data_IF_887133770981
#
_entry.id   IF_887133770981
#
_cell.length_a   1.000
_cell.length_b   1.000
_cell.length_c   1.000
_cell.angle_alpha   90.00
_cell.angle_beta   90.00
_cell.angle_gamma   90.00
#
_symmetry.space_group_name_H-M   'P 1'
#
loop_
_entity.id
_entity.type
_entity.pdbx_description
1 polymer ?
#
# COMPACT_ATOMS: atom_id res chain seq x y z
N UNK A 1 -2.50 7.80 -8.43
CA UNK A 1 -3.45 8.17 -8.98
C UNK A 1 -3.97 8.47 -7.62
N UNK A 2 -4.17 9.76 -7.54
CA UNK A 2 -4.70 10.50 -6.26
C UNK A 2 -6.46 10.15 -6.08
N UNK A 3 -7.34 9.74 -6.58
CA UNK A 3 -8.41 9.60 -6.36
C UNK A 3 -9.27 10.82 -5.04
N UNK A 4 -9.40 12.41 -5.88
CA UNK A 4 -10.32 12.94 -5.17
C UNK A 4 -11.46 12.47 -4.46
N UNK A 5 -11.50 12.91 -3.68
CA UNK A 5 -12.93 12.50 -2.97
C UNK A 5 -14.22 13.02 -3.68
N UNK A 6 -14.89 13.02 -3.53
CA UNK A 6 -16.26 13.11 -4.44
C UNK A 6 -16.79 14.41 -3.44
N UNK A 7 -17.16 16.03 -4.49
CA UNK A 7 -17.74 17.27 -3.95
C UNK A 7 -18.72 17.22 -3.09
N UNK A 8 -18.36 17.54 -1.89
CA UNK A 8 -19.12 17.46 -0.61
C UNK A 8 -19.15 17.20 0.40
N UNK A 9 -17.56 16.55 0.79
CA UNK A 9 -17.24 15.74 2.32
C UNK A 9 -16.01 16.92 2.45
N UNK A 10 -16.56 17.92 3.37
CA UNK A 10 -15.42 18.37 3.90
C UNK A 10 -14.82 17.29 4.84
N UNK A 11 -13.38 17.41 4.70
CA UNK A 11 -12.38 16.27 5.40
C UNK A 11 -12.77 16.75 6.62
N UNK A 12 -13.43 15.52 7.37
CA UNK A 12 -13.72 15.95 9.22
C UNK A 12 -12.17 15.81 10.04
N UNK A 13 -11.76 17.61 9.96
CA UNK A 13 -10.17 17.11 10.81
C UNK A 13 -10.66 17.44 11.78
N UNK A 14 -11.53 17.21 13.04
CA UNK A 14 -11.47 16.51 14.22
C UNK A 14 -10.96 14.66 14.17
N UNK A 15 -11.42 14.13 12.81
CA UNK A 15 -10.83 12.45 12.85
C UNK A 15 -9.40 12.35 12.65
N UNK A 16 -8.94 13.39 11.77
CA UNK A 16 -7.25 13.58 11.45
C UNK A 16 -6.62 14.11 12.91
N UNK A 17 -6.89 14.76 13.74
CA UNK A 17 -6.57 15.45 14.94
C UNK A 17 -6.46 14.82 16.10
N UNK A 18 -7.62 13.09 15.85
CA UNK A 18 -7.50 12.09 17.11
C UNK A 18 -6.84 10.62 16.62
N UNK A 19 -6.50 11.21 15.74
CA UNK A 19 -5.26 9.75 15.32
C UNK A 19 -4.23 9.39 15.16
N UNK A 20 -3.52 10.83 15.51
CA UNK A 20 -2.17 11.25 16.06
C UNK A 20 -2.02 10.48 17.39
N UNK A 21 -1.72 9.47 17.28
CA UNK A 21 -0.79 8.75 18.43
C UNK A 21 0.84 9.08 17.69
N UNK A 22 1.03 10.17 18.28
CA UNK A 22 2.22 10.94 17.87
C UNK A 22 3.67 10.13 18.57
N UNK A 23 3.93 8.67 17.79
CA UNK A 23 4.58 7.68 18.00
C UNK A 23 6.07 8.50 18.12
N UNK A 24 6.68 8.38 19.59
CA UNK A 24 7.97 8.88 20.19
C UNK A 24 8.57 8.24 18.68
N UNK A 25 8.56 7.48 17.76
CA UNK A 25 9.44 7.15 16.79
C UNK A 25 9.67 7.92 15.99
N UNK A 26 8.82 8.83 15.34
CA UNK A 26 7.98 9.80 14.56
C UNK A 26 9.01 11.00 15.17
N UNK A 27 8.97 11.65 15.99
CA UNK A 27 9.98 12.51 16.45
C UNK A 27 11.03 12.64 16.75
N UNK A 28 11.73 11.35 17.06
CA UNK A 28 13.41 11.35 17.22
C UNK A 28 14.13 12.28 16.49
N UNK A 29 13.66 11.59 14.79
CA UNK A 29 14.72 11.88 13.59
C UNK A 29 14.63 13.61 13.96
N UNK A 30 13.46 14.24 13.63
CA UNK A 30 13.24 16.04 13.98
C UNK A 30 14.16 16.34 15.10
N UNK A 31 13.75 15.73 16.26
CA UNK A 31 14.51 16.17 17.46
C UNK A 31 16.30 16.47 17.21
N UNK A 32 16.81 14.98 17.07
CA UNK A 32 18.06 14.63 16.61
C UNK A 32 18.83 15.84 14.96
N UNK A 33 17.93 16.45 14.21
CA UNK A 33 18.02 17.08 13.22
C UNK A 33 18.19 18.84 14.04
N UNK A 34 17.37 18.90 15.43
CA UNK A 34 17.63 20.65 15.52
C UNK A 34 18.79 20.31 16.74
N UNK A 35 18.75 19.36 17.72
CA UNK A 35 20.01 19.16 18.43
C UNK A 35 21.23 19.19 17.38
N UNK A 36 21.36 18.44 16.32
CA UNK A 36 22.82 18.54 15.45
C UNK A 36 22.88 20.19 15.13
N UNK A 37 21.91 21.04 14.85
CA UNK A 37 21.82 22.23 14.08
C UNK A 37 22.51 23.60 15.39
N UNK A 38 21.86 22.94 16.70
CA UNK A 38 22.08 23.85 17.82
C UNK A 38 23.91 23.04 17.81
N UNK A 39 24.46 22.07 17.66
CA UNK A 39 25.84 21.45 17.94
C UNK A 39 26.69 22.41 17.04
N UNK A 40 26.15 22.61 15.40
CA UNK A 40 27.12 23.18 14.68
C UNK A 40 27.06 24.77 14.71
N UNK A 41 26.08 25.23 15.35
CA UNK A 41 26.34 26.85 16.04
C UNK A 41 26.85 26.75 16.88
N UNK A 42 27.28 26.07 18.11
CA UNK A 42 27.76 25.71 19.52
C UNK A 42 29.18 25.55 19.19
N UNK A 43 29.85 24.59 18.13
CA UNK A 43 31.04 23.91 17.48
C UNK A 43 31.64 25.18 16.19
N UNK A 44 32.64 25.84 16.77
CA UNK A 44 32.92 26.49 15.68
C UNK A 44 34.03 25.41 15.02
N UNK A 45 33.79 25.76 13.46
CA UNK A 45 35.07 25.35 12.47
C UNK A 45 34.91 24.77 11.40
N UNK A 46 35.17 24.49 10.38
CA UNK A 46 35.15 24.27 8.96
C UNK A 46 34.25 22.40 9.06
N UNK A 47 34.64 21.62 10.14
CA UNK A 47 33.78 19.89 9.80
C UNK A 47 32.33 20.15 10.55
N UNK A 48 31.91 21.48 11.26
CA UNK A 48 30.77 21.64 12.15
C UNK A 48 29.60 21.14 10.52
N UNK A 49 29.47 21.74 9.89
CA UNK A 49 28.91 21.86 8.39
C UNK A 49 28.20 20.45 8.33
N UNK A 50 28.71 19.22 8.71
CA UNK A 50 28.63 18.48 8.57
C UNK A 50 27.96 17.40 9.12
N UNK A 51 27.63 17.92 10.85
CA UNK A 51 27.32 17.47 11.73
C UNK A 51 25.59 17.02 11.47
N UNK A 52 24.79 17.96 10.41
CA UNK A 52 23.31 17.38 10.39
C UNK A 52 23.28 16.34 9.54
N UNK A 53 24.61 15.92 9.06
CA UNK A 53 24.05 14.72 7.66
C UNK A 53 23.43 13.84 8.38
N UNK A 54 24.07 12.85 8.97
CA UNK A 54 23.65 11.54 10.04
C UNK A 54 21.86 11.54 10.20
N UNK A 55 21.39 12.89 10.77
CA UNK A 55 20.22 13.62 11.13
C UNK A 55 19.47 13.63 9.88
N UNK A 56 19.95 14.06 8.94
CA UNK A 56 19.05 14.31 7.83
C UNK A 56 18.59 13.21 6.88
N UNK A 57 19.82 11.95 6.80
CA UNK A 57 19.77 10.58 6.44
C UNK A 57 18.13 10.10 7.19
N UNK A 58 18.61 10.37 8.58
CA UNK A 58 17.54 9.39 9.28
C UNK A 58 15.81 10.31 9.25
N UNK A 59 16.00 11.13 8.57
CA UNK A 59 14.65 11.83 8.54
C UNK A 59 14.15 11.50 6.94
N UNK A 60 15.20 11.27 5.95
CA UNK A 60 14.97 10.78 4.68
C UNK A 60 14.77 9.26 5.24
N UNK A 61 14.79 8.19 5.83
CA UNK A 61 14.82 7.12 5.66
C UNK A 61 13.21 7.20 6.63
N UNK A 62 12.68 8.05 7.31
CA UNK A 62 11.66 8.04 8.41
C UNK A 62 10.85 8.64 7.87
N UNK A 63 10.66 9.78 7.00
CA UNK A 63 9.50 10.77 6.34
C UNK A 63 9.50 10.59 4.86
N UNK A 64 8.74 11.47 4.36
CA UNK A 64 8.11 11.12 2.83
C UNK A 64 9.49 12.03 2.14
N UNK A 65 9.21 11.85 1.00
CA UNK A 65 10.62 12.55 0.07
C UNK A 65 9.96 14.27 0.34
N UNK A 66 8.71 14.49 0.19
CA UNK A 66 8.20 15.86 0.26
C UNK A 66 8.65 16.52 1.79
N UNK A 67 8.55 15.61 2.75
CA UNK A 67 8.64 16.33 3.79
C UNK A 67 10.60 16.50 4.63
N UNK A 68 11.10 15.65 3.64
CA UNK A 68 12.46 15.87 3.97
C UNK A 68 12.94 16.31 2.73
N UNK A 69 12.50 16.92 1.52
CA UNK A 69 12.76 18.41 0.67
C UNK A 69 12.93 19.81 1.06
N UNK A 70 11.71 19.74 2.34
CA UNK A 70 11.37 21.09 2.81
C UNK A 70 12.25 20.81 4.08
N UNK A 71 12.66 20.07 4.93
CA UNK A 71 13.34 19.94 5.91
C UNK A 71 15.05 20.24 5.33
N UNK A 72 15.20 19.78 4.13
CA UNK A 72 16.77 19.90 3.55
C UNK A 72 16.89 21.41 3.19
N UNK A 73 15.93 21.92 2.45
CA UNK A 73 15.67 23.05 1.78
C UNK A 73 15.65 24.00 3.32
N UNK A 74 15.29 24.20 4.29
CA UNK A 74 14.76 25.07 5.44
C UNK A 74 16.06 25.02 5.98
N UNK A 75 16.88 23.84 6.19
CA UNK A 75 18.67 23.67 6.79
C UNK A 75 19.64 24.05 5.85
N UNK A 76 19.86 24.13 4.81
CA UNK A 76 20.35 24.63 3.71
C UNK A 76 20.31 26.20 3.69
N UNK A 77 19.08 26.39 3.86
CA UNK A 77 18.40 28.28 3.72
C UNK A 77 19.37 28.87 5.27
N UNK A 78 19.16 27.98 6.43
CA UNK A 78 19.77 28.48 7.76
C UNK A 78 20.95 28.51 7.59
N UNK A 79 21.68 27.91 7.32
CA UNK A 79 23.21 27.41 7.46
C UNK A 79 23.79 28.52 6.25
N UNK A 80 22.98 29.00 5.37
CA UNK A 80 23.56 30.10 4.50
C UNK A 80 23.26 31.65 5.32
N UNK A 81 22.20 31.69 5.73
CA UNK A 81 22.15 32.78 6.45
C UNK A 81 22.99 32.85 7.53
N UNK A 82 23.21 31.93 8.39
CA UNK A 82 24.34 31.80 9.56
C UNK A 82 25.59 31.85 9.26
N UNK A 83 26.39 31.79 7.77
CA UNK A 83 27.28 32.22 7.02
C UNK A 83 27.30 33.56 6.95
N UNK A 84 25.73 34.05 5.90
CA UNK A 84 26.24 35.67 5.62
C UNK A 84 26.19 36.45 7.04
N UNK A 85 25.48 36.20 8.03
CA UNK A 85 25.29 36.71 9.14
C UNK A 85 26.71 36.82 9.94
N UNK A 86 27.89 35.60 9.84
CA UNK A 86 28.84 35.69 10.56
C UNK A 86 28.70 34.78 11.79
N UNK A 87 27.81 34.50 12.33
CA UNK A 87 27.09 33.34 13.17
C UNK A 87 28.25 32.16 13.93
N UNK A 88 28.51 31.90 12.21
CA UNK A 88 29.46 30.84 11.78
C UNK A 88 30.59 31.40 11.32
N UNK A 89 31.90 31.49 12.34
CA UNK A 89 33.29 32.37 11.57
C UNK A 89 34.18 31.08 11.16
N UNK A 90 34.37 30.83 10.05
CA UNK A 90 34.98 29.82 9.48
C UNK A 90 36.56 30.51 9.12
N UNK A 91 37.63 30.59 10.19
CA UNK A 91 38.74 30.85 9.96
C UNK A 91 38.85 32.05 9.05
N UNK A 92 39.04 33.39 10.08
CA UNK A 92 39.16 34.94 8.69
C UNK A 92 40.97 35.04 8.37
N UNK A 93 41.26 33.80 7.92
CA UNK A 93 42.77 34.08 7.18
C UNK A 93 42.65 33.87 5.41
N UNK A 94 41.24 33.36 4.86
CA UNK A 94 40.92 33.46 3.37
C UNK A 94 39.96 33.45 2.90
N UNK A 95 39.97 34.95 3.02
CA UNK A 95 39.15 36.19 2.01
C UNK A 95 39.38 35.78 0.68
N UNK A 96 39.53 34.57 0.08
CA UNK A 96 39.44 34.21 -1.45
C UNK A 96 37.91 33.93 -1.75
N UNK A 97 37.00 34.57 -2.80
CA UNK A 97 35.96 34.35 -3.69
C UNK A 97 36.05 32.87 -4.03
N UNK A 98 37.09 31.88 -4.30
CA UNK A 98 36.67 30.56 -4.12
C UNK A 98 36.55 29.73 -3.24
N UNK A 99 36.92 30.19 -1.73
CA UNK A 99 36.80 29.71 -0.98
C UNK A 99 35.43 29.88 -0.37
N UNK A 100 34.75 30.62 -0.61
CA UNK A 100 32.73 30.97 -0.35
C UNK A 100 32.31 29.91 -1.37
N UNK A 101 32.75 30.18 -2.95
CA UNK A 101 32.18 28.95 -3.88
C UNK A 101 32.21 27.67 -2.93
N UNK A 102 33.55 26.90 -2.49
CA UNK A 102 33.46 25.91 -2.08
C UNK A 102 32.73 25.35 -1.34
N UNK A 103 32.39 26.26 -0.24
CA UNK A 103 31.27 26.43 1.37
C UNK A 103 29.84 26.17 0.69
N UNK A 104 29.74 27.10 -0.43
CA UNK A 104 28.48 26.58 -1.32
C UNK A 104 28.02 25.41 -2.18
N UNK A 105 28.83 25.11 -2.43
CA UNK A 105 29.10 23.48 -3.53
C UNK A 105 28.93 22.26 -2.17
N UNK A 106 29.67 22.64 -1.35
CA UNK A 106 29.78 21.77 0.32
C UNK A 106 27.93 21.66 0.69
N UNK A 107 27.49 22.82 1.03
CA UNK A 107 26.23 22.69 1.17
C UNK A 107 25.29 21.84 0.56
N UNK A 108 25.70 22.69 -0.93
CA UNK A 108 24.54 21.99 -1.66
C UNK A 108 24.80 20.42 -1.68
N UNK A 109 25.77 19.86 -1.68
CA UNK A 109 26.28 18.31 -1.75
C UNK A 109 25.58 17.66 -0.66
N UNK A 110 25.75 18.48 0.47
CA UNK A 110 25.13 18.05 1.87
C UNK A 110 23.34 17.61 1.79
N UNK A 111 23.18 18.54 1.08
CA UNK A 111 21.43 18.86 0.60
C UNK A 111 20.76 17.87 -0.11
N UNK A 112 21.56 17.37 -1.13
CA UNK A 112 21.27 16.44 -2.12
C UNK A 112 21.11 15.18 -1.23
N UNK A 113 22.16 14.78 -0.40
CA UNK A 113 21.94 13.71 -0.02
C UNK A 113 20.61 12.90 0.81
N UNK A 114 20.35 13.46 1.30
CA UNK A 114 18.79 12.91 2.21
C UNK A 114 18.00 13.25 0.86
N UNK A 115 17.86 14.20 -0.23
CA UNK A 115 16.83 13.89 -1.33
C UNK A 115 17.30 12.52 -1.90
N UNK A 116 18.33 11.60 -2.18
CA UNK A 116 18.96 10.61 -3.00
C UNK A 116 18.30 9.13 -1.87
N UNK A 117 18.47 9.35 -0.73
CA UNK A 117 18.58 8.78 0.17
C UNK A 117 16.47 8.67 0.13
N UNK A 118 15.60 9.77 0.34
CA UNK A 118 14.65 9.51 0.63
C UNK A 118 13.87 8.85 -1.10
N UNK A 119 14.00 8.89 -2.11
CA UNK A 119 14.02 8.67 -2.94
C UNK A 119 14.22 7.38 -3.60
N UNK A 120 15.32 6.70 -3.07
CA UNK A 120 15.72 5.34 -3.16
C UNK A 120 14.82 4.58 -2.61
N UNK A 121 14.32 5.21 -1.03
CA UNK A 121 13.43 4.71 -0.17
C UNK A 121 12.34 4.38 -0.19
N UNK A 122 11.92 5.65 -1.38
CA UNK A 122 10.08 5.59 -1.93
C UNK A 122 10.41 4.61 -2.52
N UNK A 123 11.02 4.53 -4.01
CA UNK A 123 10.95 3.64 -4.68
C UNK A 123 11.38 1.98 -4.31
N UNK A 124 12.29 1.70 -3.25
CA UNK A 124 12.02 0.75 -2.83
C UNK A 124 10.89 0.13 -1.72
N UNK A 125 9.86 1.04 -0.96
CA UNK A 125 8.68 0.29 -0.29
C UNK A 125 7.48 0.61 -1.68
N UNK A 126 8.38 1.28 -2.89
CA UNK A 126 7.05 0.70 -3.68
C UNK A 126 7.34 -0.66 -4.66
N UNK A 127 8.39 -0.50 -4.90
CA UNK A 127 8.86 -2.18 -5.50
C UNK A 127 8.05 -3.08 -4.10
N UNK A 128 8.36 -2.92 -3.01
CA UNK A 128 8.67 -3.86 -2.07
C UNK A 128 6.70 -4.03 -2.22
N UNK A 129 5.64 -3.52 -2.22
CA UNK A 129 4.30 -3.44 -1.74
C UNK A 129 4.00 -3.76 -3.25
N UNK A 130 4.57 -3.68 -4.40
CA UNK A 130 3.99 -4.34 -5.48
C UNK A 130 4.43 -5.85 -5.60
N UNK A 131 5.54 -6.22 -5.51
CA UNK A 131 5.81 -8.07 -4.81
C UNK A 131 5.20 -8.34 -4.49
N UNK A 132 4.75 -8.10 -2.88
CA UNK A 132 3.68 -8.04 -2.04
C UNK A 132 2.48 -8.58 -2.33
N UNK A 133 1.94 -7.53 -3.40
CA UNK A 133 0.51 -7.83 -3.86
C UNK A 133 0.68 -8.70 -5.16
N UNK A 134 1.49 -9.11 -6.07
CA UNK A 134 1.75 -9.68 -7.06
C UNK A 134 2.09 -11.30 -6.58
N UNK A 135 2.47 -11.03 -4.98
CA UNK A 135 2.89 -12.47 -4.27
C UNK A 135 1.29 -13.22 -3.88
N UNK A 136 0.41 -12.27 -3.39
CA UNK A 136 -0.61 -12.45 -2.87
C UNK A 136 -1.85 -12.46 -3.57
N UNK A 137 -1.99 -11.60 -4.98
CA UNK A 137 -3.10 -11.78 -5.86
C UNK A 137 -2.80 -12.72 -7.01
N UNK A 138 -3.90 -13.14 -7.67
CA UNK A 138 -3.96 -13.30 -9.31
C UNK A 138 -4.25 -12.30 -10.28
N UNK A 139 -2.96 -12.45 -11.05
CA UNK A 139 -2.16 -11.78 -12.19
C UNK A 139 -3.19 -10.83 -13.11
N UNK A 140 -4.51 -12.23 -13.58
CA UNK A 140 -5.70 -11.99 -14.22
C UNK A 140 -7.03 -11.54 -13.93
N UNK A 141 -6.70 -11.72 -12.65
CA UNK A 141 -8.60 -11.36 -12.08
C UNK A 141 -8.24 -10.49 -11.27
N UNK A 142 -6.80 -9.88 -10.25
CA UNK A 142 -6.65 -9.08 -9.28
C UNK A 142 -7.34 -9.20 -8.35
N UNK A 143 -8.23 -10.31 -7.92
CA UNK A 143 -8.92 -11.17 -6.75
C UNK A 143 -7.48 -12.23 -5.85
N UNK A 144 -7.26 -11.90 -4.50
CA UNK A 144 -6.61 -12.69 -3.96
C UNK A 144 -6.41 -14.00 -4.45
N UNK A 145 -4.89 -14.63 -4.89
CA UNK A 145 -4.40 -16.03 -5.04
C UNK A 145 -4.42 -16.78 -3.64
N UNK A 146 -3.79 -18.00 -4.57
CA UNK A 146 -3.91 -19.47 -3.01
C UNK A 146 -3.03 -18.81 -2.06
N UNK A 147 -1.90 -18.30 -2.58
CA UNK A 147 -1.12 -17.75 -1.02
C UNK A 147 -1.49 -16.37 -0.23
N UNK A 148 -2.25 -15.65 -0.78
CA UNK A 148 -2.86 -14.81 0.00
C UNK A 148 -4.17 -15.12 0.38
N UNK A 149 -5.05 -15.73 0.19
CA UNK A 149 -6.38 -16.56 0.85
C UNK A 149 -5.96 -17.43 1.67
N UNK A 150 -5.15 -18.47 1.28
CA UNK A 150 -5.32 -19.03 3.30
C UNK A 150 -4.81 -18.35 4.38
N UNK A 151 -3.80 -17.53 4.43
CA UNK A 151 -3.34 -17.10 5.45
C UNK A 151 -4.01 -16.04 6.38
N UNK A 152 -5.08 -15.07 5.30
CA UNK A 152 -6.04 -14.25 5.70
C UNK A 152 -7.62 -14.96 6.77
N UNK A 153 -7.75 -16.51 5.33
CA UNK A 153 -8.43 -17.11 6.30
C UNK A 153 -8.52 -18.09 7.38
N UNK A 154 -7.11 -18.42 7.47
CA UNK A 154 -6.70 -19.08 9.04
C UNK A 154 -6.64 -18.03 10.14
N UNK A 155 -5.89 -16.85 9.92
CA UNK A 155 -6.39 -15.49 10.76
C UNK A 155 -7.73 -15.16 10.96
N UNK A 156 -8.60 -15.32 10.08
CA UNK A 156 -9.80 -14.79 10.11
C UNK A 156 -10.78 -15.82 10.98
N UNK A 157 -10.39 -17.14 10.84
CA UNK A 157 -11.22 -18.57 11.45
C UNK A 157 -10.90 -18.71 12.79
N UNK A 158 -9.14 -18.13 13.25
CA UNK A 158 -9.45 -18.45 14.67
C UNK A 158 -9.96 -16.85 15.18
N UNK A 159 -9.48 -15.67 15.02
CA UNK A 159 -11.06 -14.48 15.70
C UNK A 159 -12.37 -14.74 15.62
N UNK A 160 -12.81 -15.75 15.13
CA UNK A 160 -14.18 -16.14 14.94
C UNK A 160 -14.20 -17.21 15.80
N UNK A 161 -13.69 -17.94 15.68
CA UNK A 161 -13.70 -18.89 16.78
C UNK A 161 -13.57 -18.83 18.26
N UNK A 162 -12.81 -17.72 18.41
CA UNK A 162 -12.82 -17.50 19.98
C UNK A 162 -13.91 -16.20 20.21
N UNK A 163 -14.32 -15.90 19.19
CA UNK A 163 -15.65 -15.18 19.96
C UNK A 163 -17.14 -15.88 19.30
N UNK A 164 -16.84 -17.29 19.26
CA UNK A 164 -17.97 -18.05 18.63
C UNK A 164 -19.10 -17.43 17.43
N UNK A 165 -18.20 -16.92 16.62
CA UNK A 165 -19.15 -16.19 15.71
C UNK A 165 -19.33 -17.14 14.27
N UNK A 166 -20.47 -17.35 13.87
CA UNK A 166 -20.25 -18.01 12.72
C UNK A 166 -19.34 -18.20 11.40
N UNK A 167 -19.02 -18.52 10.56
CA UNK A 167 -18.02 -18.94 9.65
C UNK A 167 -18.41 -19.97 8.60
N UNK A 168 -18.27 -19.47 7.50
CA UNK A 168 -19.08 -20.16 6.15
C UNK A 168 -17.55 -20.08 5.13
N UNK A 169 -17.32 -20.76 4.49
CA UNK A 169 -16.57 -21.37 3.40
C UNK A 169 -16.89 -21.29 2.18
N UNK A 170 -17.48 -21.26 1.15
CA UNK A 170 -17.54 -21.59 -0.03
C UNK A 170 -16.55 -21.93 -1.24
N UNK A 171 -16.46 -22.54 -2.10
CA UNK A 171 -15.55 -23.14 -3.41
C UNK A 171 -16.54 -23.13 -4.26
N UNK A 172 -15.85 -22.58 -5.17
CA UNK A 172 -17.11 -21.92 -6.25
C UNK A 172 -16.35 -22.70 -7.87
N UNK A 173 -16.70 -23.22 -8.30
CA UNK A 173 -16.04 -23.93 -10.06
C UNK A 173 -16.90 -23.50 -10.79
N UNK A 174 -15.87 -22.85 -12.20
CA UNK A 174 -17.22 -22.37 -13.48
C UNK A 174 -17.22 -23.92 -14.44
N UNK A 175 -18.57 -23.94 -14.17
CA UNK A 175 -18.94 -25.14 -15.17
C UNK A 175 -18.95 -25.32 -16.14
N UNK A 176 -17.53 -26.07 -16.55
CA UNK A 176 -17.61 -26.83 -18.20
C UNK A 176 -16.26 -25.51 -19.03
N UNK A 177 -15.78 -25.01 -18.15
CA UNK A 177 -14.67 -23.72 -18.32
C UNK A 177 -13.42 -24.03 -19.44
N UNK A 178 -12.73 -25.72 -19.21
CA UNK A 178 -11.77 -25.79 -20.39
C UNK A 178 -12.70 -25.92 -21.62
N UNK A 179 -13.98 -26.18 -22.22
CA UNK A 179 -14.48 -26.44 -22.71
C UNK A 179 -15.25 -25.19 -23.59
N UNK A 180 -15.35 -24.17 -22.87
CA UNK A 180 -15.47 -22.38 -23.26
C UNK A 180 -13.91 -22.69 -23.54
N UNK A 181 -13.05 -22.39 -23.04
CA UNK A 181 -11.85 -22.55 -23.78
C UNK A 181 -11.42 -23.37 -25.26
N UNK A 182 -11.90 -24.32 -25.46
CA UNK A 182 -11.54 -24.88 -26.49
C UNK A 182 -12.76 -24.87 -27.59
N UNK A 183 -13.27 -23.67 -26.88
CA UNK A 183 -14.51 -23.44 -28.08
C UNK A 183 -14.26 -22.30 -28.16
N UNK A 184 -13.82 -21.26 -27.64
CA UNK A 184 -13.64 -20.03 -27.54
C UNK A 184 -12.44 -19.12 -27.88
N UNK A 185 -11.84 -19.88 -27.43
CA UNK A 185 -10.11 -19.58 -26.97
C UNK A 185 -10.36 -18.90 -25.99
N UNK A 186 -8.80 -19.05 -25.44
CA UNK A 186 -8.06 -18.67 -24.03
C UNK A 186 -8.40 -17.07 -23.85
N UNK A 187 -8.36 -16.49 -24.95
CA UNK A 187 -8.69 -15.07 -24.26
C UNK A 187 -10.37 -15.08 -24.21
N UNK A 188 -11.40 -15.37 -24.70
CA UNK A 188 -12.76 -15.29 -24.34
C UNK A 188 -12.94 -16.17 -22.80
N UNK A 189 -12.23 -17.33 -22.28
CA UNK A 189 -12.01 -17.59 -21.48
C UNK A 189 -11.44 -16.42 -20.10
N UNK A 190 -10.12 -15.87 -20.56
CA UNK A 190 -9.95 -14.56 -19.66
C UNK A 190 -10.71 -13.74 -19.17
N UNK A 191 -11.61 -13.22 -20.53
CA UNK A 191 -12.32 -12.57 -20.22
C UNK A 191 -13.18 -12.69 -19.58
N UNK A 192 -13.71 -14.17 -19.43
CA UNK A 192 -14.83 -14.98 -18.62
C UNK A 192 -14.46 -14.85 -17.40
N UNK A 193 -13.58 -15.13 -16.77
CA UNK A 193 -12.55 -15.03 -15.43
C UNK A 193 -12.78 -13.86 -14.85
N UNK A 194 -12.33 -12.76 -15.98
CA UNK A 194 -12.60 -11.09 -15.38
C UNK A 194 -14.17 -10.96 -15.20
N UNK A 195 -14.86 -11.31 -16.09
CA UNK A 195 -16.05 -10.86 -15.68
C UNK A 195 -16.62 -11.66 -14.30
N UNK A 196 -16.65 -12.92 -13.94
CA UNK A 196 -16.76 -13.39 -13.02
C UNK A 196 -16.38 -13.19 -11.41
N UNK A 197 -15.00 -12.51 -11.77
CA UNK A 197 -14.65 -11.99 -10.43
C UNK A 197 -15.03 -10.86 -10.37
N UNK A 198 -15.57 -9.80 -10.95
CA UNK A 198 -16.09 -8.74 -11.18
C UNK A 198 -17.55 -8.54 -10.68
N UNK A 199 -17.89 -9.80 -10.92
CA UNK A 199 -19.72 -9.95 -10.52
C UNK A 199 -19.62 -10.30 -9.44
N UNK A 200 -18.93 -11.19 -8.71
CA UNK A 200 -18.59 -12.14 -7.44
C UNK A 200 -18.06 -11.01 -6.19
N UNK A 201 -17.28 -10.16 -6.68
CA UNK A 201 -16.88 -9.10 -5.79
C UNK A 201 -17.78 -8.02 -5.57
N UNK A 202 -18.82 -7.53 -6.42
CA UNK A 202 -19.95 -6.75 -6.15
C UNK A 202 -20.94 -7.13 -5.32
N UNK A 203 -21.15 -8.35 -4.91
CA UNK A 203 -21.93 -9.08 -4.43
C UNK A 203 -21.37 -9.66 -3.07
N UNK A 204 -19.96 -9.24 -2.89
CA UNK A 204 -19.37 -9.65 -1.75
C UNK A 204 -19.38 -8.50 -0.60
N UNK A 205 -19.28 -8.50 0.68
CA UNK A 205 -19.02 -7.50 1.70
C UNK A 205 -17.23 -7.23 1.47
N UNK A 206 -16.97 -6.26 2.13
CA UNK A 206 -15.68 -5.52 2.70
C UNK A 206 -15.03 -6.33 3.11
N UNK A 207 -15.62 -7.05 4.67
CA UNK A 207 -15.32 -7.92 5.25
C UNK A 207 -15.21 -9.55 4.86
N UNK A 208 -15.68 -9.61 3.84
CA UNK A 208 -15.40 -11.18 2.88
C UNK A 208 -14.07 -11.33 2.35
N UNK A 209 -13.80 -12.95 2.12
CA UNK A 209 -12.47 -12.88 1.55
C UNK A 209 -12.33 -13.75 0.51
N UNK A 210 -12.13 -13.21 -0.66
CA UNK A 210 -12.64 -13.90 -1.96
C UNK A 210 -10.93 -14.39 -2.83
N UNK A 211 -11.08 -15.25 -3.36
CA UNK A 211 -9.91 -15.59 -4.28
C UNK A 211 -9.94 -16.37 -4.90
N UNK A 212 -8.63 -16.87 -5.94
CA UNK A 212 -8.48 -17.64 -7.10
C UNK A 212 -8.07 -18.78 -6.39
N UNK A 213 -8.31 -20.08 -6.67
CA UNK A 213 -7.12 -21.15 -5.79
C UNK A 213 -6.47 -21.86 -7.21
N UNK A 214 -6.77 -22.30 -8.33
CA UNK A 214 -6.03 -22.03 -9.76
C UNK A 214 -7.48 -22.57 -10.65
N UNK A 215 -6.77 -22.51 -12.22
CA UNK A 215 -7.67 -22.94 -12.87
C UNK A 215 -9.34 -21.63 -13.01
N UNK A 216 -9.78 -22.72 -13.05
CA UNK A 216 -11.50 -22.29 -12.78
C UNK A 216 -12.23 -22.00 -11.14
N UNK A 217 -10.82 -22.86 -10.84
CA UNK A 217 -11.46 -22.64 -8.69
C UNK A 217 -11.21 -21.56 -8.04
N UNK A 218 -12.00 -20.61 -7.37
CA UNK A 218 -12.01 -19.59 -6.81
C UNK A 218 -12.91 -20.66 -4.94
N UNK A 219 -12.01 -19.49 -3.88
CA UNK A 219 -13.03 -20.07 -2.61
C UNK A 219 -13.39 -18.21 -2.43
N UNK A 220 -14.73 -18.50 -1.37
CA UNK A 220 -15.06 -17.18 -0.54
C UNK A 220 -15.59 -17.64 1.12
N UNK A 221 -14.62 -16.32 1.74
CA UNK A 221 -14.95 -17.08 2.94
C UNK A 221 -15.88 -15.48 3.88
N UNK A 222 -16.97 -16.42 4.21
CA UNK A 222 -18.13 -15.64 5.05
C UNK A 222 -18.02 -15.16 6.08
N UNK A 223 -17.56 -14.29 7.05
CA UNK A 223 -16.83 -13.91 8.20
C UNK A 223 -18.79 -13.78 8.85
N UNK A 224 -19.51 -14.27 10.17
CA UNK A 224 -20.31 -13.70 10.85
C UNK A 224 -21.64 -13.99 10.00
N UNK A 225 -21.47 -15.37 9.47
CA UNK A 225 -22.82 -15.27 8.04
C UNK A 225 -22.93 -16.88 8.56
N UNK A 226 -24.39 -16.78 9.37
CA UNK A 226 -25.05 -17.91 9.12
C UNK A 226 -25.12 -19.41 8.11
N UNK A 227 -25.49 -20.48 8.19
CA UNK A 227 -25.82 -21.43 6.87
C UNK A 227 -27.03 -20.63 6.34
N UNK A 228 -28.27 -20.27 7.01
CA UNK A 228 -29.10 -19.73 6.09
C UNK A 228 -28.63 -18.50 5.46
N UNK A 229 -27.96 -17.26 5.88
CA UNK A 229 -27.91 -16.22 5.13
C UNK A 229 -26.64 -16.65 3.87
N UNK A 230 -25.66 -18.14 4.10
CA UNK A 230 -24.41 -18.36 3.18
C UNK A 230 -25.47 -19.01 1.99
N UNK A 231 -26.90 -19.91 2.43
CA UNK A 231 -27.19 -20.40 0.67
C UNK A 231 -28.07 -19.32 0.07
N UNK A 232 -28.33 -18.17 1.15
CA UNK A 232 -28.85 -17.05 0.05
C UNK A 232 -27.95 -16.27 -0.53
N UNK A 233 -26.42 -16.26 -0.07
CA UNK A 233 -25.57 -15.27 -0.55
C UNK A 233 -25.22 -16.25 -1.74
N UNK A 234 -25.13 -17.61 -1.79
CA UNK A 234 -24.57 -18.33 -2.67
C UNK A 234 -25.68 -18.72 -3.95
N UNK A 235 -26.68 -18.17 -3.67
CA UNK A 235 -28.05 -18.67 -4.74
C UNK A 235 -28.18 -17.33 -5.67
N UNK A 236 -28.18 -16.13 -5.00
CA UNK A 236 -27.68 -14.76 -5.43
C UNK A 236 -26.90 -15.30 -6.37
N UNK A 237 -25.15 -15.64 -5.96
CA UNK A 237 -24.22 -15.30 -6.49
C UNK A 237 -24.29 -16.64 -8.07
N UNK A 238 -24.90 -17.45 -7.85
CA UNK A 238 -25.54 -18.49 -8.58
C UNK A 238 -26.63 -18.06 -10.09
N UNK A 239 -27.22 -17.25 -9.60
CA UNK A 239 -28.14 -16.89 -10.26
C UNK A 239 -27.57 -15.84 -11.20
N UNK A 240 -26.63 -14.36 -10.40
CA UNK A 240 -25.64 -13.86 -11.45
C UNK A 240 -24.97 -13.90 -12.31
N UNK A 241 -24.08 -14.93 -12.31
CA UNK A 241 -23.12 -16.12 -12.73
C UNK A 241 -23.98 -16.49 -14.10
N UNK A 242 -24.75 -16.56 -13.83
CA UNK A 242 -25.56 -17.78 -14.81
C UNK A 242 -26.45 -16.62 -15.67
N UNK A 243 -26.76 -15.33 -15.46
CA UNK A 243 -27.07 -13.81 -16.19
C UNK A 243 -25.68 -13.10 -17.03
N UNK A 244 -24.41 -13.73 -16.68
CA UNK A 244 -23.39 -13.46 -17.35
C UNK A 244 -23.00 -13.87 -18.80
N UNK A 245 -22.71 -12.68 -19.39
CA UNK A 245 -22.29 -12.70 -20.66
C UNK A 245 -21.35 -11.66 -21.29
N UNK A 246 -20.26 -12.77 -21.67
CA UNK A 246 -19.40 -11.89 -22.36
C UNK A 246 -18.95 -12.48 -23.99
N UNK A 247 -18.31 -11.14 -24.77
CA UNK A 247 -18.46 -11.88 -26.45
C UNK A 247 -16.80 -12.31 -26.67
N UNK A 248 -16.80 -13.40 -27.44
CA UNK A 248 -15.80 -13.87 -27.86
C UNK A 248 -15.04 -13.07 -28.98
N UNK A 249 -13.66 -13.47 -29.27
CA UNK A 249 -13.30 -12.58 -30.29
C UNK A 249 -13.96 -12.70 -31.77
N UNK A 250 -14.67 -13.15 -32.04
CA UNK A 250 -16.05 -13.27 -33.31
C UNK A 250 -17.45 -12.11 -33.00
N UNK A 251 -17.51 -12.07 -31.48
CA UNK A 251 -18.30 -11.64 -31.21
C UNK A 251 -19.85 -12.50 -30.65
N UNK A 252 -19.30 -13.56 -30.72
CA UNK A 252 -20.78 -14.07 -29.79
C UNK A 252 -20.81 -14.37 -28.77
N UNK A 253 -22.19 -14.56 -28.24
CA UNK A 253 -22.06 -14.40 -27.11
C UNK A 253 -21.79 -15.87 -25.57
N UNK A 254 -20.98 -15.76 -24.87
CA UNK A 254 -19.87 -16.60 -24.17
C UNK A 254 -20.85 -16.72 -22.72
N UNK A 255 -21.52 -17.74 -22.10
CA UNK A 255 -21.97 -17.58 -21.21
C UNK A 255 -21.41 -19.00 -19.83
N UNK A 256 -21.94 -18.69 -18.72
CA UNK A 256 -21.27 -19.88 -17.53
C UNK A 256 -21.93 -19.70 -16.71
N UNK A 257 -22.07 -21.39 -15.61
CA UNK A 257 -22.19 -21.59 -14.54
C UNK A 257 -21.64 -21.96 -13.57
N UNK A 258 -21.95 -22.16 -12.69
CA UNK A 258 -21.28 -22.14 -11.39
C UNK A 258 -21.41 -23.11 -10.62
N UNK A 259 -20.48 -23.93 -10.13
CA UNK A 259 -21.22 -25.45 -9.23
C UNK A 259 -20.26 -24.51 -7.57
N UNK A 260 -21.04 -24.71 -6.78
CA UNK A 260 -20.73 -24.19 -5.30
C UNK A 260 -20.77 -24.90 -4.04
N UNK A 261 -19.63 -25.74 -4.06
CA UNK A 261 -19.53 -26.18 -2.18
C UNK A 261 -19.46 -25.12 -1.09
N UNK A 262 -20.58 -25.26 0.13
CA UNK A 262 -21.09 -25.21 1.32
C UNK A 262 -20.20 -25.95 2.54
N UNK A 263 -18.98 -25.04 3.06
CA UNK A 263 -18.79 -25.55 4.55
C UNK A 263 -19.06 -24.67 5.76
N UNK A 264 -20.14 -24.72 6.35
CA UNK A 264 -20.74 -24.13 7.27
C UNK A 264 -19.94 -24.54 8.91
N UNK A 265 -19.13 -23.70 9.63
CA UNK A 265 -18.31 -24.04 10.99
C UNK A 265 -19.95 -24.39 11.74
N UNK A 266 -20.44 -25.22 12.53
CA UNK A 266 -21.43 -25.34 13.08
C UNK A 266 -21.54 -25.66 14.85
N UNK A 267 -22.20 -24.00 14.91
CA UNK A 267 -21.95 -23.61 16.91
C UNK A 267 -22.21 -25.18 17.90
N UNK A 268 -21.89 -26.04 17.85
CA UNK A 268 -21.93 -27.44 18.73
C UNK A 268 -22.48 -26.55 19.93
N UNK A 269 -23.83 -26.49 20.07
CA UNK A 269 -24.64 -26.03 21.72
C UNK A 269 -23.47 -27.18 22.89
#
# INVERSE_FOLDING_TARGET
>A
ILTLPPPGTLPDWRRLLYQTNISWSRLLPLLSLVGTLLLTLLIEGPGSIAFPVPALLWCAINYSVFATSLLSLSFSTLILLALSNGYLTISQDVQTQYWMFSVRIGVMLIALTPLTAASIMATRNNLLRRMEYLAHHDHLTGVLNRAGFWPGAEQMAEKLERGKHPLAVCMLDLDNFKRINDRHGHEAGDKLLKAFTTTVSQHLRQEDLFGRMGGEEFAVLLPDTTRAQTLDVVERLREEVARLKVLDGEGNPVSVTVSIGIACQHQGH
#
